data_IF_577887944090
#
_entry.id   IF_577887944090
#
_cell.length_a   1.000
_cell.length_b   1.000
_cell.length_c   1.000
_cell.angle_alpha   90.00
_cell.angle_beta   90.00
_cell.angle_gamma   90.00
#
_symmetry.space_group_name_H-M   'P 1'
#
loop_
_entity.id
_entity.type
_entity.pdbx_description
1 polymer ?
#
# COMPACT_ATOMS: atom_id res chain seq x y z
N UNK A 1 -22.21 -20.91 21.80
CA UNK A 1 -21.88 -19.38 21.22
C UNK A 1 -20.39 -18.93 21.22
N UNK A 2 -19.46 -20.19 21.39
CA UNK A 2 -17.87 -20.10 21.12
C UNK A 2 -17.46 -20.02 19.39
N UNK A 3 -18.48 -21.43 18.80
CA UNK A 3 -17.72 -22.19 17.93
C UNK A 3 -18.02 -21.28 16.72
N UNK A 4 -19.50 -20.40 16.75
CA UNK A 4 -20.08 -19.86 15.67
C UNK A 4 -18.67 -18.86 15.18
N UNK A 5 -17.76 -18.14 16.18
CA UNK A 5 -17.13 -17.14 15.85
C UNK A 5 -15.70 -17.89 14.67
N UNK A 6 -15.54 -19.13 15.14
CA UNK A 6 -14.58 -20.18 14.35
C UNK A 6 -14.46 -19.83 12.82
N UNK A 7 -16.28 -19.89 12.44
CA UNK A 7 -16.41 -20.20 11.07
C UNK A 7 -16.88 -19.24 10.01
N UNK A 8 -16.44 -18.09 10.67
CA UNK A 8 -16.96 -16.84 9.70
C UNK A 8 -15.64 -16.07 9.10
N UNK A 9 -15.59 -16.23 8.02
CA UNK A 9 -14.61 -15.36 6.87
C UNK A 9 -14.81 -14.09 7.24
N UNK A 10 -15.35 -13.00 8.03
CA UNK A 10 -15.57 -11.94 8.36
C UNK A 10 -15.02 -11.72 9.41
N UNK A 11 -13.67 -12.01 9.61
CA UNK A 11 -13.29 -11.61 10.79
C UNK A 11 -12.41 -10.13 10.90
N UNK A 12 -11.82 -9.72 12.09
CA UNK A 12 -11.59 -8.06 12.09
C UNK A 12 -10.52 -7.61 11.24
N UNK A 13 -9.39 -8.84 11.26
CA UNK A 13 -8.47 -8.89 10.84
C UNK A 13 -9.24 -8.57 8.74
N UNK A 14 -9.67 -9.80 8.11
CA UNK A 14 -10.12 -9.33 7.10
C UNK A 14 -10.72 -8.10 6.97
N UNK A 15 -11.73 -7.48 7.57
CA UNK A 15 -11.95 -6.61 7.54
C UNK A 15 -11.53 -5.16 7.70
N UNK A 16 -10.17 -4.88 9.00
CA UNK A 16 -9.21 -4.20 8.63
C UNK A 16 -8.35 -3.65 7.52
N UNK A 17 -7.52 -4.86 7.40
CA UNK A 17 -6.96 -5.29 6.36
C UNK A 17 -7.39 -4.61 5.10
N UNK A 18 -8.71 -5.44 4.59
CA UNK A 18 -9.37 -4.90 3.70
C UNK A 18 -10.05 -3.04 3.56
N UNK A 19 -10.07 -2.44 4.55
CA UNK A 19 -10.41 -1.27 4.70
C UNK A 19 -9.11 -0.58 4.46
N UNK A 20 -8.00 -0.56 5.03
CA UNK A 20 -6.85 -0.35 4.56
C UNK A 20 -6.56 -0.16 3.56
N UNK A 21 -6.42 -1.30 2.54
CA UNK A 21 -6.20 -0.89 1.36
C UNK A 21 -6.89 -0.79 0.29
N UNK A 22 -8.56 -0.49 0.69
CA UNK A 22 -9.74 -0.33 -0.41
C UNK A 22 -8.81 1.67 -0.18
N UNK A 23 -8.62 2.07 0.94
CA UNK A 23 -8.18 3.51 1.42
C UNK A 23 -7.04 3.83 1.00
N UNK A 24 -5.96 3.05 0.99
CA UNK A 24 -4.24 3.73 0.61
C UNK A 24 -4.88 3.36 -1.38
N UNK A 25 -5.15 2.28 -2.13
CA UNK A 25 -5.82 1.78 -3.33
C UNK A 25 -6.69 3.44 -4.03
N UNK A 26 -7.37 3.53 -3.14
CA UNK A 26 -8.32 4.75 -3.34
C UNK A 26 -7.70 6.47 -3.80
N UNK A 27 -6.73 6.63 -2.74
CA UNK A 27 -5.52 7.73 -2.90
C UNK A 27 -4.76 6.80 -3.96
N UNK A 28 -3.99 5.94 -4.05
CA UNK A 28 -3.17 5.92 -5.26
C UNK A 28 -3.91 6.43 -6.73
N UNK A 29 -4.61 5.51 -6.51
CA UNK A 29 -5.56 5.95 -8.94
C UNK A 29 -5.72 6.80 -8.41
N UNK A 30 -5.98 8.29 -8.08
CA UNK A 30 -6.08 9.58 -7.64
C UNK A 30 -5.07 10.09 -8.35
N UNK A 31 -3.92 10.11 -8.33
CA UNK A 31 -2.76 10.54 -8.70
C UNK A 31 -2.80 11.18 -10.39
N UNK A 32 -3.05 10.35 -11.19
CA UNK A 32 -3.46 10.97 -12.44
C UNK A 32 -4.12 12.27 -12.82
N UNK A 33 -5.35 12.35 -12.10
CA UNK A 33 -6.19 13.65 -11.67
C UNK A 33 -5.32 15.13 -11.30
N UNK A 34 -4.19 14.74 -10.88
CA UNK A 34 -3.37 15.85 -10.53
C UNK A 34 -2.37 16.72 -11.05
N UNK A 35 -2.13 15.79 -12.70
CA UNK A 35 -1.40 16.69 -13.74
C UNK A 35 -1.83 17.29 -14.19
N UNK A 36 -3.16 18.16 -14.30
CA UNK A 36 -3.62 19.15 -14.81
C UNK A 36 -3.42 20.53 -14.04
N UNK A 37 -4.07 20.41 -12.71
CA UNK A 37 -3.83 21.16 -11.83
C UNK A 37 -2.85 21.45 -11.60
N UNK A 38 -1.76 20.55 -10.92
CA UNK A 38 0.35 20.49 -10.66
C UNK A 38 0.61 21.64 -11.62
N UNK A 39 0.59 20.87 -12.97
CA UNK A 39 1.14 21.41 -14.27
C UNK A 39 0.82 23.16 -14.52
N UNK A 40 -0.40 23.53 -14.55
CA UNK A 40 -0.78 24.28 -14.81
C UNK A 40 -0.29 25.79 -14.01
N UNK A 41 -0.22 25.21 -12.47
CA UNK A 41 0.15 26.34 -11.25
C UNK A 41 1.32 26.71 -11.62
N UNK A 42 2.07 25.38 -12.06
CA UNK A 42 3.75 26.14 -11.59
C UNK A 42 4.30 26.10 -13.46
N UNK A 43 3.63 26.03 -14.46
CA UNK A 43 4.05 25.82 -15.61
C UNK A 43 4.88 24.40 -16.04
N UNK A 44 4.88 23.49 -15.47
CA UNK A 44 5.46 22.65 -15.59
C UNK A 44 5.10 21.32 -16.71
N UNK A 45 5.83 20.76 -17.39
CA UNK A 45 5.53 20.17 -17.93
C UNK A 45 5.05 18.56 -17.92
N UNK A 46 4.27 18.08 -19.03
CA UNK A 46 3.82 17.11 -18.47
C UNK A 46 4.64 15.81 -18.16
N UNK A 47 5.53 16.05 -18.79
CA UNK A 47 6.35 14.35 -18.71
C UNK A 47 7.16 14.84 -17.17
N UNK A 48 6.96 16.05 -16.57
CA UNK A 48 7.71 16.18 -15.42
C UNK A 48 7.29 15.42 -14.15
N UNK A 49 5.40 15.60 -13.96
CA UNK A 49 4.39 14.66 -13.56
C UNK A 49 4.59 13.45 -13.50
N UNK A 50 4.71 12.81 -15.24
CA UNK A 50 4.50 11.29 -15.30
C UNK A 50 6.03 10.98 -14.74
N UNK A 51 7.02 11.35 -14.85
CA UNK A 51 8.45 10.90 -14.58
C UNK A 51 8.15 10.82 -12.87
N UNK A 52 7.53 11.50 -12.25
CA UNK A 52 7.34 11.54 -10.61
C UNK A 52 6.32 10.01 -10.62
N UNK A 53 5.26 9.89 -11.40
CA UNK A 53 4.36 8.68 -11.00
C UNK A 53 5.16 7.56 -11.51
N UNK A 54 6.26 7.49 -12.54
CA UNK A 54 7.17 6.39 -12.78
C UNK A 54 7.94 6.27 -11.72
N UNK A 55 8.80 7.15 -11.03
CA UNK A 55 9.55 7.12 -9.50
C UNK A 55 8.36 6.47 -8.93
N UNK A 56 7.34 6.29 -8.20
CA UNK A 56 6.64 6.05 -7.08
C UNK A 56 6.09 4.07 -7.65
N UNK A 57 5.94 4.26 -8.92
CA UNK A 57 5.30 3.14 -9.29
C UNK A 57 7.11 2.05 -8.93
N UNK A 58 8.01 2.50 -9.22
CA UNK A 58 9.44 1.90 -9.27
C UNK A 58 9.65 1.48 -7.81
N UNK A 59 9.41 2.85 -6.95
CA UNK A 59 9.92 2.83 -5.60
C UNK A 59 8.63 1.81 -5.11
N UNK A 60 7.39 1.65 -5.20
CA UNK A 60 6.69 0.49 -5.06
C UNK A 60 6.91 -0.51 -4.92
N UNK A 61 7.58 -1.08 -6.26
CA UNK A 61 7.96 -1.99 -7.14
C UNK A 61 9.18 -2.80 -6.07
N UNK A 62 10.30 -1.97 -5.73
CA UNK A 62 11.15 -2.48 -5.00
C UNK A 62 10.39 -2.39 -3.72
N UNK A 63 10.23 -1.63 -3.51
CA UNK A 63 9.62 -1.48 -1.80
C UNK A 63 8.52 -2.76 -0.87
N UNK A 64 7.70 -3.25 -1.55
CA UNK A 64 7.14 -4.36 -1.39
C UNK A 64 7.80 -5.83 -1.09
N UNK A 65 8.86 -6.41 -1.83
CA UNK A 65 10.05 -7.24 -0.97
C UNK A 65 10.87 -6.49 0.35
N UNK A 66 11.11 -5.34 0.05
CA UNK A 66 11.72 -4.50 1.30
C UNK A 66 10.86 -4.87 2.52
N UNK A 67 9.57 -4.01 2.70
CA UNK A 67 8.61 -4.08 3.75
C UNK A 67 7.94 -5.54 3.78
N UNK A 68 8.42 -6.72 3.01
CA UNK A 68 7.92 -8.16 2.87
C UNK A 68 8.76 -8.68 4.27
N UNK A 69 9.87 -7.91 3.80
CA UNK A 69 11.13 -8.96 4.98
C UNK A 69 11.08 -8.05 6.13
N UNK A 70 10.75 -6.58 6.27
CA UNK A 70 10.38 -5.74 7.74
C UNK A 70 9.13 -6.19 8.10
N UNK A 71 8.30 -6.63 7.40
CA UNK A 71 7.27 -7.69 8.37
C UNK A 71 7.67 -8.58 8.77
N UNK A 72 8.17 -9.58 8.17
CA UNK A 72 8.71 -10.62 8.75
C UNK A 72 9.72 -10.58 10.27
N UNK A 73 10.68 -9.56 10.08
CA UNK A 73 11.28 -9.30 11.35
C UNK A 73 11.09 -8.57 11.69
N UNK A 74 9.88 -7.72 12.10
CA UNK A 74 9.47 -6.70 12.89
C UNK A 74 8.31 -6.60 13.37
N UNK A 75 7.36 -7.84 12.29
CA UNK A 75 6.12 -7.84 12.60
C UNK A 75 5.33 -6.90 11.59
N UNK A 76 4.10 -7.60 10.97
CA UNK A 76 2.76 -6.82 10.43
C UNK A 76 2.33 -5.20 10.18
N UNK A 77 2.08 -5.31 11.55
CA UNK A 77 1.45 -4.02 11.97
C UNK A 77 2.80 -2.81 11.87
N UNK A 78 4.16 -3.15 12.39
CA UNK A 78 4.94 -2.68 12.07
C UNK A 78 5.00 -1.42 10.47
N UNK A 79 5.35 -2.67 9.86
CA UNK A 79 5.13 -2.44 8.64
C UNK A 79 4.24 -1.64 7.48
N UNK A 80 3.11 -1.94 8.18
CA UNK A 80 1.63 -1.61 7.70
C UNK A 80 1.94 -0.21 8.19
N UNK A 81 1.85 0.12 9.11
CA UNK A 81 1.96 1.59 10.04
C UNK A 81 3.10 2.41 9.36
N UNK A 82 4.28 2.10 9.39
CA UNK A 82 5.48 2.61 8.74
C UNK A 82 5.05 2.56 7.38
N UNK A 83 4.56 2.12 6.04
CA UNK A 83 4.15 2.67 5.38
C UNK A 83 2.76 3.30 4.95
N UNK A 84 1.56 3.20 5.98
CA UNK A 84 1.15 4.54 6.19
C UNK A 84 1.22 5.81 6.61
N UNK A 85 2.90 5.90 7.27
CA UNK A 85 3.20 6.98 7.73
C UNK A 85 4.22 7.60 6.73
N UNK A 86 4.76 6.67 5.87
CA UNK A 86 5.49 7.28 4.97
C UNK A 86 5.02 7.61 3.15
N UNK A 87 4.02 7.08 3.35
CA UNK A 87 2.63 7.48 3.04
C UNK A 87 2.03 8.95 2.94
N UNK A 88 1.52 8.91 3.95
CA UNK A 88 0.83 10.42 4.46
C UNK A 88 1.89 11.54 4.61
N UNK A 89 3.28 11.60 4.85
CA UNK A 89 3.89 12.35 4.98
C UNK A 89 4.16 13.02 3.68
N UNK A 90 4.88 12.10 2.51
CA UNK A 90 4.87 12.00 1.30
C UNK A 90 3.58 12.91 0.67
N UNK A 91 3.02 12.50 0.70
CA UNK A 91 2.02 13.22 -0.10
C UNK A 91 1.50 14.38 1.18
N UNK A 92 1.12 14.97 2.25
CA UNK A 92 1.62 16.28 2.93
C UNK A 92 2.31 16.96 2.14
N UNK A 93 3.86 16.46 2.33
CA UNK A 93 5.00 17.87 2.07
C UNK A 93 4.64 17.89 0.38
N UNK A 94 4.52 16.95 -0.34
CA UNK A 94 3.71 17.10 -1.82
C UNK A 94 2.89 18.56 -2.12
N UNK A 95 2.17 18.56 -0.94
CA UNK A 95 0.83 19.46 -1.24
C UNK A 95 1.55 20.86 -1.19
N UNK A 96 2.81 20.91 -0.89
CA UNK A 96 4.08 22.43 -0.50
C UNK A 96 5.13 22.42 -1.92
N UNK A 97 5.10 21.37 -1.89
CA UNK A 97 6.13 21.09 -3.45
C UNK A 97 6.18 21.74 -4.65
N UNK A 98 7.28 23.03 -4.84
CA UNK A 98 6.92 23.67 -5.63
C UNK A 98 7.84 23.45 -7.11
N UNK A 99 8.69 22.47 -6.92
CA UNK A 99 9.58 22.09 -8.06
C UNK A 99 8.99 21.08 -8.52
N UNK A 100 9.58 20.49 -9.85
CA UNK A 100 9.44 18.70 -10.05
C UNK A 100 9.87 18.22 -9.44
N UNK A 101 11.80 18.68 -9.35
CA UNK A 101 12.26 17.21 -8.53
C UNK A 101 12.28 17.25 -6.82
N UNK A 102 11.25 18.10 -6.27
CA UNK A 102 11.27 18.19 -4.99
C UNK A 102 9.73 17.41 -4.71
N UNK A 103 8.99 17.30 -6.24
CA UNK A 103 7.82 15.94 -6.37
C UNK A 103 7.95 15.01 -6.73
N UNK A 104 9.40 15.01 -7.79
CA UNK A 104 9.79 13.56 -7.92
C UNK A 104 10.21 13.00 -6.60
N UNK A 105 11.16 13.33 -5.58
CA UNK A 105 11.46 13.15 -4.56
C UNK A 105 10.79 12.86 -4.10
N UNK A 106 9.55 13.62 -3.51
CA UNK A 106 8.24 12.90 -2.58
C UNK A 106 7.76 11.88 -3.37
N UNK A 107 7.68 11.19 -4.25
CA UNK A 107 7.09 10.42 -5.23
C UNK A 107 7.51 8.86 -4.59
N UNK A 108 9.03 9.26 -4.84
CA UNK A 108 9.80 8.05 -3.43
C UNK A 108 9.17 7.82 -2.77
N UNK A 109 8.98 8.70 -1.85
CA UNK A 109 8.70 8.34 -0.51
C UNK A 109 7.31 7.94 -0.65
N UNK A 110 6.07 8.25 -1.36
CA UNK A 110 4.94 7.97 -1.88
C UNK A 110 5.10 6.51 -2.15
N UNK A 111 6.23 5.92 -2.82
CA UNK A 111 5.76 4.72 -3.64
C UNK A 111 6.35 3.46 -2.35
N UNK A 112 7.20 3.82 -2.08
CA UNK A 112 7.82 3.26 -0.34
C UNK A 112 6.71 3.21 0.48
N UNK A 113 5.84 4.31 0.54
CA UNK A 113 4.61 4.35 1.66
C UNK A 113 3.24 3.28 0.91
N UNK A 114 3.41 3.58 -0.14
CA UNK A 114 2.38 2.32 -0.72
C UNK A 114 2.77 0.92 -0.70
N UNK A 115 4.05 0.95 -0.61
CA UNK A 115 4.38 -0.54 -1.15
C UNK A 115 3.90 -1.26 0.34
N UNK A 116 4.32 -0.28 1.89
CA UNK A 116 4.14 -0.94 2.74
C UNK A 116 2.52 -1.22 3.37
N UNK A 117 1.97 -0.34 2.63
CA UNK A 117 0.40 -0.09 3.05
C UNK A 117 -0.65 -0.81 2.01
N UNK A 118 -0.27 -1.57 1.19
CA UNK A 118 -0.19 -2.24 -0.16
C UNK A 118 -0.86 -3.84 -0.32
N UNK A 119 -0.98 -4.08 -1.35
CA UNK A 119 -0.92 -5.96 -1.37
C UNK A 119 -0.20 -6.32 -0.61
N UNK A 120 1.16 -6.49 -0.59
CA UNK A 120 2.25 -7.55 -0.39
C UNK A 120 1.81 -7.93 1.02
N UNK A 121 1.75 -6.78 2.38
CA UNK A 121 2.08 -6.69 3.40
C UNK A 121 0.25 -7.07 3.75
N UNK A 122 -0.38 -6.76 3.65
CA UNK A 122 -1.92 -7.18 4.16
C UNK A 122 -2.39 -8.44 3.42
N UNK A 123 -2.32 -8.58 2.11
CA UNK A 123 -2.66 -10.23 1.59
C UNK A 123 -1.69 -10.93 2.47
N UNK A 124 -0.50 -11.01 3.07
CA UNK A 124 0.44 -11.93 3.89
C UNK A 124 -0.12 -12.03 5.42
N UNK A 125 -0.75 -10.79 5.83
CA UNK A 125 -1.58 -10.95 7.32
C UNK A 125 -2.67 -11.23 7.19
N UNK A 126 -3.56 -11.42 6.38
CA UNK A 126 -4.55 -11.96 5.89
C UNK A 126 -5.10 -13.21 6.18
N UNK A 127 -3.97 -13.61 4.74
CA UNK A 127 -3.28 -15.28 4.53
C UNK A 127 -2.84 -15.71 5.48
N UNK A 128 -2.39 -15.18 6.72
CA UNK A 128 -2.21 -16.17 7.96
C UNK A 128 -2.97 -16.02 8.84
N UNK A 129 -3.64 -15.29 9.17
CA UNK A 129 -5.12 -14.76 9.85
C UNK A 129 -6.04 -15.85 9.68
N UNK A 130 -6.32 -16.51 7.98
CA UNK A 130 -7.23 -17.13 8.03
C UNK A 130 -6.77 -18.75 7.76
N UNK A 131 -7.63 -19.66 8.06
CA UNK A 131 -7.71 -21.17 7.94
C UNK A 131 -7.51 -21.22 6.50
N UNK A 132 -6.36 -22.37 6.40
CA UNK A 132 -6.46 -23.01 4.65
C UNK A 132 -7.81 -22.91 3.78
N UNK A 133 -8.61 -23.47 4.37
CA UNK A 133 -10.09 -23.78 4.10
C UNK A 133 -10.64 -22.47 3.01
N UNK A 134 -10.53 -20.92 4.12
CA UNK A 134 -11.37 -20.07 3.11
C UNK A 134 -10.30 -19.07 3.28
N UNK A 135 -8.78 -18.86 2.80
CA UNK A 135 -7.71 -18.47 2.46
C UNK A 135 -7.92 -17.91 1.30
N UNK A 136 -8.27 -18.49 0.26
CA UNK A 136 -8.74 -18.09 -0.59
C UNK A 136 -9.78 -16.97 -0.72
N UNK A 137 -10.87 -17.37 -0.78
CA UNK A 137 -11.36 -16.36 -0.72
C UNK A 137 -11.49 -15.65 0.27
N UNK A 138 -10.82 -15.24 1.20
CA UNK A 138 -10.39 -13.78 2.34
C UNK A 138 -9.85 -13.23 1.69
N UNK A 139 -8.80 -13.64 0.43
CA UNK A 139 -7.82 -13.04 -0.16
C UNK A 139 -8.58 -12.33 -0.99
N UNK A 140 -9.46 -13.05 -1.46
CA UNK A 140 -10.05 -12.30 -2.92
C UNK A 140 -11.17 -11.50 -2.81
N UNK A 141 -11.67 -11.50 -1.17
CA UNK A 141 -12.69 -10.38 -0.54
C UNK A 141 -11.24 -8.86 -0.50
N UNK A 142 -10.49 -9.36 -0.03
CA UNK A 142 -9.12 -8.32 0.20
C UNK A 142 -9.06 -7.60 -0.91
N UNK A 143 -8.73 -8.34 -1.81
CA UNK A 143 -8.06 -8.10 -3.03
C UNK A 143 -8.84 -7.20 -3.92
N UNK A 144 -10.50 -7.37 -4.02
CA UNK A 144 -11.65 -6.81 -4.15
C UNK A 144 -12.07 -5.60 -3.55
N UNK A 145 -11.44 -5.34 -2.04
CA UNK A 145 -11.56 -4.24 -1.83
C UNK A 145 -10.75 -3.12 -1.72
N UNK A 146 -9.48 -3.33 -2.43
CA UNK A 146 -8.42 -2.11 -3.22
C UNK A 146 -8.81 -2.00 -4.68
N UNK A 147 -9.52 -2.91 -5.28
CA UNK A 147 -9.36 -2.52 -6.40
C UNK A 147 -11.11 -1.77 -6.61
N UNK A 148 -11.98 -1.51 -5.43
CA UNK A 148 -13.03 -0.74 -5.42
C UNK A 148 -12.84 0.33 -5.02
N UNK A 149 -11.58 0.50 -4.15
CA UNK A 149 -10.97 1.59 -3.52
C UNK A 149 -10.25 2.85 -5.07
N UNK A 150 -9.99 1.56 -6.04
CA UNK A 150 -9.76 2.51 -7.31
C UNK A 150 -10.54 2.63 -8.27
N UNK A 151 -11.88 2.18 -8.20
CA UNK A 151 -12.90 2.61 -8.27
C UNK A 151 -13.65 4.17 -7.88
N UNK A 152 -13.61 4.14 -6.88
CA UNK A 152 -14.39 4.84 -5.73
C UNK A 152 -13.38 5.97 -5.33
N UNK A 153 -11.95 5.67 -5.41
CA UNK A 153 -10.95 7.15 -5.59
C UNK A 153 -11.14 8.34 -6.41
N UNK A 154 -10.85 7.94 -7.86
CA UNK A 154 -11.30 9.04 -8.63
C UNK A 154 -12.31 9.70 -8.73
N UNK A 155 -13.72 9.31 -8.64
CA UNK A 155 -14.74 10.20 -8.76
C UNK A 155 -14.52 11.16 -7.20
N UNK A 156 -14.45 10.36 -6.05
CA UNK A 156 -14.32 11.33 -4.66
C UNK A 156 -13.27 12.50 -5.05
N UNK A 157 -12.03 12.48 -5.46
CA UNK A 157 -10.74 13.25 -5.17
C UNK A 157 -11.41 14.04 -6.80
N UNK A 158 -11.94 13.79 -7.86
CA UNK A 158 -12.91 14.82 -8.84
C UNK A 158 -13.58 15.60 -8.04
N UNK A 159 -14.52 15.18 -7.12
CA UNK A 159 -15.67 16.44 -6.41
C UNK A 159 -14.86 17.28 -5.47
N UNK A 160 -13.82 16.61 -5.33
CA UNK A 160 -12.96 17.20 -4.34
C UNK A 160 -12.19 18.47 -4.90
N UNK A 161 -11.45 17.85 -5.92
CA UNK A 161 -10.90 18.85 -6.79
C UNK A 161 -11.75 20.21 -7.59
N UNK A 162 -13.14 19.57 -6.92
CA UNK A 162 -14.51 21.07 -8.11
C UNK A 162 -14.24 22.30 -7.45
N UNK A 163 -13.88 22.10 -5.92
CA UNK A 163 -14.25 23.04 -4.73
C UNK A 163 -13.21 23.47 -3.94
N UNK A 164 -12.09 22.22 -4.39
CA UNK A 164 -10.62 22.82 -3.31
C UNK A 164 -9.51 22.69 -4.27
N UNK A 165 -8.71 23.57 -4.09
CA UNK A 165 -7.08 23.52 -4.62
C UNK A 165 -6.59 22.19 -4.51
N UNK A 166 -5.82 21.93 -5.16
CA UNK A 166 -4.98 20.54 -5.49
C UNK A 166 -4.25 20.10 -3.98
N UNK A 167 -3.69 20.91 -3.63
CA UNK A 167 -2.95 21.08 -2.30
C UNK A 167 -3.69 20.34 -0.90
N UNK A 168 -4.86 21.38 -1.04
CA UNK A 168 -5.72 21.15 0.06
C UNK A 168 -6.39 19.64 -0.32
N UNK A 169 -6.49 19.09 -1.27
CA UNK A 169 -6.61 17.93 -1.94
C UNK A 169 -5.68 16.69 -0.76
N UNK A 170 -4.64 17.07 -1.67
CA UNK A 170 -3.24 16.64 -0.80
C UNK A 170 -3.75 16.23 0.62
N UNK A 171 -3.61 17.40 1.09
CA UNK A 171 -3.52 17.70 2.71
C UNK A 171 -4.57 16.48 3.33
N UNK A 172 -6.14 16.53 3.00
CA UNK A 172 -6.97 15.64 3.30
C UNK A 172 -6.50 14.20 3.03
N UNK A 173 -5.68 14.13 1.74
CA UNK A 173 -5.73 12.44 1.61
C UNK A 173 -4.53 11.99 2.59
N UNK A 174 -3.69 12.73 3.35
CA UNK A 174 -2.94 12.86 4.36
C UNK A 174 -3.19 12.53 5.57
N UNK A 175 -4.30 13.47 6.44
CA UNK A 175 -5.15 13.33 7.11
C UNK A 175 -6.36 11.49 7.27
N UNK A 176 -5.99 11.47 6.17
CA UNK A 176 -7.15 10.30 5.94
C UNK A 176 -6.06 8.80 5.96
N UNK A 177 -5.23 9.50 5.27
CA UNK A 177 -4.23 8.04 5.62
C UNK A 177 -3.59 7.82 7.00
N UNK A 178 -3.47 8.86 7.80
CA UNK A 178 -2.81 8.72 9.45
C UNK A 178 -4.32 8.24 10.16
N UNK A 179 -5.71 9.07 9.81
CA UNK A 179 -6.87 8.26 10.49
C UNK A 179 -6.64 6.40 10.33
N UNK A 180 -6.65 6.55 9.77
CA UNK A 180 -6.55 4.73 8.95
C UNK A 180 -5.39 4.27 9.99
N UNK A 181 -4.01 4.58 10.31
CA UNK A 181 -3.51 4.17 11.10
C UNK A 181 -4.40 3.26 12.49
N UNK A 182 -5.51 3.94 12.90
CA UNK A 182 -6.28 3.61 13.88
C UNK A 182 -6.40 1.74 13.72
N UNK A 183 -7.00 1.52 12.36
CA UNK A 183 -7.14 -0.28 11.84
C UNK A 183 -5.67 -0.78 11.83
N UNK A 184 -4.48 -0.58 12.32
CA UNK A 184 -3.31 -1.16 12.15
C UNK A 184 -3.79 -1.99 13.75
N UNK A 185 -3.88 -1.42 14.26
CA UNK A 185 -4.08 -2.47 16.26
C UNK A 185 -5.08 -3.89 15.62
N UNK A 186 -5.90 -3.65 14.76
CA UNK A 186 -6.29 -4.87 14.68
C UNK A 186 -5.93 -5.96 13.89
N UNK A 187 -4.46 -5.82 13.18
CA UNK A 187 -4.03 -6.67 12.62
C UNK A 187 -3.24 -7.37 13.42
N UNK A 188 -4.13 -7.83 14.37
CA UNK A 188 -2.72 -8.43 15.57
C UNK A 188 -2.90 -9.84 14.93
N UNK A 189 -1.48 -10.52 14.16
CA UNK A 189 -1.54 -12.35 13.91
C UNK A 189 -0.50 -12.18 15.09
N UNK A 190 -0.66 -13.62 15.80
CA UNK A 190 0.63 -14.37 16.39
C UNK A 190 1.88 -14.46 15.29
N UNK A 191 3.13 -14.07 15.50
CA UNK A 191 3.97 -14.25 14.33
C UNK A 191 3.87 -16.15 15.09
N UNK A 192 3.90 -16.08 13.39
CA UNK A 192 4.39 -18.12 13.64
C UNK A 192 5.58 -17.84 14.28
N UNK A 193 5.92 -18.48 15.34
CA UNK A 193 7.41 -19.32 15.61
C UNK A 193 7.50 -20.29 14.62
N UNK A 194 7.72 -20.06 13.15
CA UNK A 194 8.39 -20.80 12.56
C UNK A 194 10.02 -20.75 12.91
N UNK A 195 10.51 -21.95 13.35
CA UNK A 195 11.68 -21.93 13.78
C UNK A 195 12.67 -21.26 12.97
N UNK A 196 13.66 -20.06 12.94
CA UNK A 196 14.33 -19.54 12.28
C UNK A 196 15.83 -20.43 12.85
N UNK A 197 15.73 -21.42 13.16
CA UNK A 197 16.94 -22.31 13.13
C UNK A 197 17.46 -22.89 11.26
N UNK A 198 16.60 -22.57 10.63
CA UNK A 198 17.27 -23.08 9.08
C UNK A 198 17.60 -21.32 8.63
N UNK A 199 18.29 -20.72 8.95
CA UNK A 199 18.30 -19.05 8.17
C UNK A 199 20.03 -18.71 7.98
N UNK A 200 20.18 -20.36 7.31
CA UNK A 200 21.37 -19.83 6.63
C UNK A 200 21.09 -19.73 4.73
N UNK A 201 20.24 -19.93 4.20
CA UNK A 201 19.69 -19.37 2.97
C UNK A 201 19.11 -18.18 2.80
N UNK A 202 20.37 -17.36 2.48
CA UNK A 202 20.78 -16.17 1.97
C UNK A 202 19.62 -15.81 0.84
N UNK A 203 18.93 -14.80 1.16
CA UNK A 203 17.25 -14.10 0.37
C UNK A 203 18.30 -14.01 -1.26
N UNK A 204 19.45 -14.02 -1.44
CA UNK A 204 20.50 -14.34 -2.64
C UNK A 204 20.33 -15.35 -3.30
N UNK A 205 20.21 -16.32 -2.29
CA UNK A 205 20.14 -17.70 -2.68
C UNK A 205 19.26 -18.22 -3.07
N UNK A 206 17.83 -18.06 -2.49
CA UNK A 206 16.19 -17.72 -3.13
C UNK A 206 16.13 -17.61 -4.36
N UNK A 207 16.28 -15.87 -4.31
CA UNK A 207 16.37 -15.51 -5.41
C UNK A 207 16.88 -16.26 -6.71
N UNK A 208 17.98 -16.63 -6.32
CA UNK A 208 19.13 -17.49 -7.35
C UNK A 208 18.33 -18.38 -7.93
N UNK A 209 18.23 -19.16 -6.94
CA UNK A 209 17.30 -20.66 -7.47
C UNK A 209 15.89 -20.59 -7.75
N UNK A 210 15.11 -18.89 -7.82
CA UNK A 210 13.93 -18.97 -8.41
C UNK A 210 14.17 -18.55 -9.49
N UNK A 211 15.00 -17.86 -10.01
CA UNK A 211 15.36 -17.10 -11.41
C UNK A 211 15.98 -18.40 -11.82
N UNK A 212 16.62 -19.23 -11.69
CA UNK A 212 17.08 -20.29 -12.40
C UNK A 212 15.94 -21.49 -12.96
N UNK A 213 15.00 -21.52 -12.17
CA UNK A 213 13.64 -22.03 -12.02
C UNK A 213 12.65 -21.77 -13.67
N UNK A 214 12.84 -23.09 -14.47
CA UNK A 214 11.76 -22.29 -15.68
C UNK A 214 10.72 -21.86 -15.47
N UNK A 215 9.78 -22.59 -14.41
CA UNK A 215 8.66 -22.38 -14.47
C UNK A 215 8.49 -20.31 -13.83
N UNK A 216 9.18 -20.18 -13.32
CA UNK A 216 9.61 -18.34 -13.37
C UNK A 216 10.21 -17.70 -14.11
N UNK A 217 11.29 -18.26 -15.05
CA UNK A 217 11.52 -17.74 -16.57
C UNK A 217 10.86 -17.56 -17.37
N UNK A 218 9.24 -18.12 -17.59
CA UNK A 218 8.30 -18.37 -18.89
C UNK A 218 7.46 -17.53 -18.48
N UNK A 219 7.20 -16.34 -17.61
CA UNK A 219 5.90 -15.49 -16.83
C UNK A 219 6.72 -14.19 -17.03
#
# INVERSE_FOLDING_TARGET
MKDERINSVFTPILIGGSLILLISFAIRSTFGLFQIPIASDFLWNRSEFSLAIAIQNLAWGVGTPLFSAFAEKYGDRKAIALGLILYAIGIFISSTATTPEAHQTLNLLIGFGIAGSGFGPILAVVGRATSPEKRSLALGITTAAGSAGQVVGPPLASILLSFLPWSSVFEIFSIILLITLILVPILKTELSNTNINNENEKITNAVFVALKDPTYSML
#
